data_IF_162811287414
#
_entry.id   IF_162811287414
#
_cell.length_a   1.000
_cell.length_b   1.000
_cell.length_c   1.000
_cell.angle_alpha   90.00
_cell.angle_beta   90.00
_cell.angle_gamma   90.00
#
_symmetry.space_group_name_H-M   'P 1'
#
loop_
_entity.id
_entity.type
_entity.pdbx_description
1 polymer ?
#
# COMPACT_ATOMS: atom_id res chain seq x y z
N UNK A 1 11.98 17.24 -0.93
CA UNK A 1 11.49 16.24 0.43
C UNK A 1 10.92 15.12 0.28
N UNK A 2 11.71 14.08 0.89
CA UNK A 2 11.80 12.17 0.64
C UNK A 2 10.76 11.92 1.14
N UNK A 3 9.86 11.24 -0.06
CA UNK A 3 9.10 10.04 0.48
C UNK A 3 9.35 8.44 0.74
N UNK A 4 8.92 8.28 1.74
CA UNK A 4 9.11 6.52 1.87
C UNK A 4 7.72 6.08 1.45
N UNK A 5 8.09 4.73 1.06
CA UNK A 5 6.83 3.80 0.78
C UNK A 5 7.07 2.63 1.92
N UNK A 6 5.93 2.18 2.03
CA UNK A 6 5.83 1.11 2.97
C UNK A 6 4.41 0.17 2.24
N UNK A 7 4.98 -0.84 1.79
CA UNK A 7 4.36 -1.88 1.25
C UNK A 7 4.01 -3.25 1.77
N UNK A 8 2.78 -3.69 1.06
CA UNK A 8 2.73 -5.08 2.02
C UNK A 8 1.98 -5.45 0.67
N UNK A 9 1.86 -7.37 0.38
CA UNK A 9 1.41 -7.87 -0.38
C UNK A 9 -0.47 -7.76 0.02
N UNK A 10 -0.48 -7.79 1.03
CA UNK A 10 -2.06 -8.33 1.62
C UNK A 10 -2.23 -6.79 2.01
N UNK A 11 -4.13 -6.01 1.78
CA UNK A 11 -4.66 -5.40 2.36
C UNK A 11 -4.50 -5.12 4.07
N UNK A 12 -4.66 -6.37 4.44
CA UNK A 12 -4.82 -5.92 6.18
C UNK A 12 -3.89 -5.96 6.74
N UNK A 13 -2.23 -5.82 6.18
CA UNK A 13 -0.96 -5.70 6.68
C UNK A 13 -0.94 -3.92 6.53
N UNK A 14 -1.28 -4.04 5.16
CA UNK A 14 -1.37 -2.19 4.98
C UNK A 14 -2.20 -1.21 6.06
N UNK A 15 -3.27 -2.20 6.24
CA UNK A 15 -4.03 -1.68 7.16
C UNK A 15 -3.54 -1.52 8.61
N UNK A 16 -2.91 -2.26 8.87
CA UNK A 16 -2.31 -2.75 10.25
C UNK A 16 -1.13 -1.85 10.95
N UNK A 17 -0.69 -1.76 9.60
CA UNK A 17 0.42 -0.41 9.30
C UNK A 17 -0.15 0.79 9.77
N UNK A 18 -0.99 1.29 9.14
CA UNK A 18 -1.66 2.20 9.45
C UNK A 18 -2.14 2.66 10.81
N UNK A 19 -2.37 1.30 11.00
CA UNK A 19 -3.17 1.64 12.61
C UNK A 19 -2.09 1.88 13.61
N UNK A 20 -1.01 0.82 13.54
CA UNK A 20 -0.14 1.33 14.41
C UNK A 20 0.75 2.70 14.27
N UNK A 21 0.94 3.41 13.04
CA UNK A 21 1.28 4.57 12.74
C UNK A 21 0.12 5.84 13.26
N UNK A 22 -0.99 5.45 13.26
CA UNK A 22 -2.35 6.61 13.76
C UNK A 22 -1.92 6.92 15.29
N UNK A 23 -1.47 4.60 16.34
CA UNK A 23 -1.41 4.79 17.77
C UNK A 23 0.01 5.29 17.91
N UNK A 24 0.55 5.87 17.18
CA UNK A 24 1.72 6.59 17.42
C UNK A 24 2.08 7.78 17.75
N UNK A 25 0.54 8.53 16.94
CA UNK A 25 0.58 10.00 16.95
C UNK A 25 1.27 10.67 15.98
N UNK A 26 2.05 10.11 14.70
CA UNK A 26 2.21 10.45 13.36
C UNK A 26 1.49 11.25 12.72
N UNK A 27 1.54 12.89 13.13
CA UNK A 27 0.94 14.10 12.19
C UNK A 27 -0.46 13.80 11.49
N UNK A 28 -0.86 14.35 11.56
CA UNK A 28 -2.38 14.56 10.58
C UNK A 28 -1.88 15.25 9.54
N UNK A 29 -1.58 14.33 8.66
CA UNK A 29 -1.78 15.03 7.14
C UNK A 29 -0.08 13.95 6.70
N UNK A 30 0.55 13.67 7.32
CA UNK A 30 1.89 13.27 6.60
C UNK A 30 1.47 12.13 5.76
N UNK A 31 0.89 10.92 6.16
CA UNK A 31 0.54 9.74 6.09
C UNK A 31 -0.38 9.54 4.56
N UNK A 32 -0.49 8.94 3.65
CA UNK A 32 -1.43 8.11 2.61
C UNK A 32 -1.62 7.34 2.63
N UNK A 33 -2.84 6.43 2.46
CA UNK A 33 -3.22 4.89 2.34
C UNK A 33 -4.02 4.89 1.01
N UNK A 34 -2.95 4.48 -0.08
CA UNK A 34 -3.24 4.15 -1.33
C UNK A 34 -4.17 2.78 -1.56
N UNK A 35 -5.51 2.92 -1.70
CA UNK A 35 -5.99 2.05 -2.39
C UNK A 35 -7.18 2.12 -3.56
N UNK A 36 -7.85 0.77 -4.10
CA UNK A 36 -7.96 0.96 -4.78
C UNK A 36 -10.02 1.73 -4.61
N UNK A 37 -10.47 1.69 -5.84
CA UNK A 37 -11.84 2.40 -5.32
C UNK A 37 -13.16 0.80 -4.63
N UNK A 38 -12.55 -0.14 -5.19
CA UNK A 38 -13.09 -1.63 -4.68
C UNK A 38 -13.08 -1.67 -3.30
N UNK A 39 -12.00 -1.00 -2.60
CA UNK A 39 -11.41 -1.01 -1.34
C UNK A 39 -11.57 -0.27 -0.19
N UNK A 40 -12.31 1.31 -1.10
CA UNK A 40 -12.36 2.16 0.06
C UNK A 40 -14.26 2.42 0.26
N UNK A 41 -14.19 2.60 1.59
CA UNK A 41 -15.77 2.92 1.78
C UNK A 41 -15.78 3.58 2.81
N UNK A 42 -16.47 4.33 2.95
CA UNK A 42 -16.95 5.66 3.89
C UNK A 42 -17.60 4.99 5.25
N UNK A 43 -18.22 3.87 5.33
CA UNK A 43 -18.61 3.26 6.53
C UNK A 43 -17.53 2.54 7.20
N UNK A 44 -16.84 2.02 6.84
CA UNK A 44 -15.54 1.45 7.45
C UNK A 44 -14.24 1.90 6.71
N UNK A 45 -14.00 2.95 6.92
CA UNK A 45 -12.18 3.95 6.58
C UNK A 45 -11.11 3.18 7.24
N UNK A 46 -10.25 2.81 6.03
CA UNK A 46 -9.05 2.27 6.97
C UNK A 46 -8.22 3.71 6.97
N UNK A 47 -7.24 3.22 7.92
CA UNK A 47 -6.42 4.29 8.11
C UNK A 47 -5.48 5.08 7.37
N UNK A 48 -5.38 6.78 7.67
CA UNK A 48 -5.10 7.15 6.50
C UNK A 48 -5.26 7.08 5.21
N UNK A 49 -6.92 6.42 4.37
CA UNK A 49 -7.61 6.67 3.51
C UNK A 49 -8.04 7.41 3.22
N UNK A 50 -8.77 7.80 2.06
CA UNK A 50 -9.47 8.56 1.13
C UNK A 50 -10.15 9.44 2.37
N UNK A 51 -11.23 8.04 2.88
CA UNK A 51 -12.36 8.67 3.57
C UNK A 51 -11.90 9.13 4.91
N UNK A 52 -11.10 8.47 5.84
CA UNK A 52 -10.56 8.64 6.70
C UNK A 52 -9.80 9.95 6.86
N UNK A 53 -9.58 10.46 5.96
CA UNK A 53 -8.54 11.82 6.21
C UNK A 53 -9.78 13.08 5.67
N UNK A 54 -11.23 12.96 5.60
CA UNK A 54 -12.00 13.80 5.58
C UNK A 54 -12.34 14.11 6.91
N UNK A 55 -13.21 15.54 6.58
CA UNK A 55 -13.39 15.97 8.18
C UNK A 55 -15.29 15.25 8.02
N UNK A 56 -15.44 14.97 9.44
CA UNK A 56 -16.68 14.17 9.55
C UNK A 56 -17.81 14.63 9.30
N UNK A 57 -18.36 15.59 9.12
CA UNK A 57 -19.26 16.19 8.03
C UNK A 57 -19.42 15.64 6.61
N UNK A 58 -17.93 15.93 5.87
CA UNK A 58 -18.16 15.49 4.84
C UNK A 58 -18.46 13.70 4.62
N UNK A 59 -17.75 13.09 5.46
CA UNK A 59 -17.65 11.84 5.55
C UNK A 59 -19.03 11.21 5.87
N UNK A 60 -19.71 12.36 6.83
CA UNK A 60 -21.16 11.39 7.28
C UNK A 60 -22.32 11.74 5.67
N UNK A 61 -21.66 12.87 4.88
CA UNK A 61 -22.88 12.86 3.58
C UNK A 61 -22.46 11.91 2.68
N UNK A 62 -21.21 11.48 2.46
CA UNK A 62 -20.77 9.78 2.01
C UNK A 62 -21.62 8.70 2.62
N UNK A 63 -21.42 8.54 3.94
CA UNK A 63 -21.88 7.48 4.75
C UNK A 63 -23.36 7.48 4.36
N UNK A 64 -24.26 8.52 4.50
CA UNK A 64 -25.73 8.80 4.49
C UNK A 64 -25.77 8.37 2.21
N UNK A 65 -25.37 8.47 1.57
CA UNK A 65 -25.05 8.77 0.27
C UNK A 65 -25.62 10.29 -0.13
N UNK A 66 -25.13 10.99 0.52
CA UNK A 66 -24.68 12.62 0.02
C UNK A 66 -24.12 12.80 -0.41
N UNK A 67 -23.03 12.25 -1.06
CA UNK A 67 -22.07 13.09 -2.07
C UNK A 67 -21.95 13.64 -2.82
N UNK A 68 -21.67 14.40 -3.44
CA UNK A 68 -21.78 15.24 -4.64
C UNK A 68 -21.86 14.84 -5.76
N UNK A 69 -22.71 14.50 -6.40
CA UNK A 69 -22.97 13.79 -7.50
C UNK A 69 -22.78 15.30 -9.00
N UNK A 70 -22.11 16.07 -9.05
CA UNK A 70 -22.19 16.72 -9.85
C UNK A 70 -20.73 17.79 -9.77
N UNK A 71 -19.70 17.77 -11.30
CA UNK A 71 -18.51 18.96 -10.89
C UNK A 71 -18.68 19.90 -12.00
N UNK A 72 -18.20 20.78 -11.59
CA UNK A 72 -17.93 21.99 -12.49
C UNK A 72 -16.83 21.42 -13.72
N UNK A 73 -16.60 21.83 -14.70
CA UNK A 73 -15.80 21.89 -15.43
C UNK A 73 -15.58 22.94 -16.59
N UNK A 74 -14.95 23.83 -16.61
CA UNK A 74 -14.44 24.84 -17.13
C UNK A 74 -13.95 24.78 -18.68
N UNK A 75 -14.61 24.93 -19.91
CA UNK A 75 -14.28 24.52 -21.11
C UNK A 75 -13.36 26.04 -22.07
N UNK A 76 -12.09 25.69 -21.90
CA UNK A 76 -11.12 26.28 -22.65
C UNK A 76 -10.84 27.50 -23.33
N UNK A 77 -11.96 26.64 -24.39
CA UNK A 77 -12.26 27.54 -25.21
C UNK A 77 -13.10 29.02 -25.51
N UNK A 78 -13.76 28.92 -24.26
CA UNK A 78 -15.00 29.62 -24.46
C UNK A 78 -15.19 30.34 -22.93
N UNK A 79 -14.36 29.88 -21.85
CA UNK A 79 -14.83 29.96 -20.64
C UNK A 79 -16.20 29.79 -19.79
N UNK A 80 -16.77 28.76 -20.11
CA UNK A 80 -18.09 29.13 -19.58
C UNK A 80 -17.92 27.75 -18.92
N UNK A 81 -18.86 27.86 -17.99
CA UNK A 81 -18.53 26.57 -16.82
C UNK A 81 -20.08 26.12 -16.83
N UNK A 82 -19.30 24.67 -16.86
CA UNK A 82 -21.04 23.66 -17.28
C UNK A 82 -20.19 22.69 -15.98
N UNK A 83 -21.83 22.47 -15.22
CA UNK A 83 -21.95 21.40 -14.57
C UNK A 83 -22.43 20.14 -14.94
N UNK A 84 -21.74 19.26 -14.93
CA UNK A 84 -21.70 17.61 -15.44
C UNK A 84 -22.19 16.83 -14.25
N UNK A 85 -23.28 16.18 -14.38
CA UNK A 85 -23.71 15.31 -13.32
C UNK A 85 -22.86 14.10 -13.52
N UNK A 86 -22.23 13.14 -12.69
CA UNK A 86 -21.42 11.95 -12.56
C UNK A 86 -22.81 10.56 -12.77
N UNK A 87 -22.61 9.79 -13.92
CA UNK A 87 -23.60 8.83 -14.00
C UNK A 87 -23.73 7.72 -12.65
N UNK A 88 -22.51 7.93 -12.27
CA UNK A 88 -22.70 6.73 -11.08
C UNK A 88 -21.37 6.79 -9.75
N UNK A 89 -21.89 6.29 -8.71
CA UNK A 89 -21.11 6.51 -7.54
C UNK A 89 -19.88 6.22 -7.70
N UNK A 90 -19.25 5.41 -8.78
CA UNK A 90 -18.05 5.45 -8.80
C UNK A 90 -17.05 6.22 -9.16
N UNK A 91 -17.95 6.97 -10.48
CA UNK A 91 -17.15 7.70 -11.19
C UNK A 91 -17.77 9.07 -10.11
N UNK A 92 -18.24 9.42 -9.30
CA UNK A 92 -17.82 10.31 -8.21
C UNK A 92 -17.13 10.39 -7.11
N UNK A 93 -16.59 8.89 -6.86
CA UNK A 93 -15.64 8.57 -5.96
C UNK A 93 -14.08 8.81 -6.35
N UNK A 94 -14.23 8.18 -7.80
CA UNK A 94 -12.79 8.48 -8.45
C UNK A 94 -12.19 10.18 -8.67
N UNK A 95 -13.61 10.64 -9.18
CA UNK A 95 -13.05 12.43 -9.48
C UNK A 95 -12.33 12.65 -8.16
N UNK A 96 -13.50 12.77 -6.77
CA UNK A 96 -13.48 13.41 -5.52
C UNK A 96 -11.95 12.88 -5.09
N UNK A 97 -11.52 11.70 -5.09
CA UNK A 97 -10.70 11.31 -4.81
C UNK A 97 -9.10 12.05 -5.20
N UNK A 98 -9.25 11.90 -6.75
CA UNK A 98 -8.15 12.51 -7.41
C UNK A 98 -8.38 13.39 -7.23
N UNK A 99 -9.43 14.37 -7.11
CA UNK A 99 -9.23 16.31 -6.58
C UNK A 99 -8.03 16.32 -5.13
N UNK A 100 -8.58 15.20 -4.28
CA UNK A 100 -7.77 15.24 -2.90
C UNK A 100 -6.49 14.85 -3.23
N UNK A 101 -6.48 13.79 -3.58
CA UNK A 101 -4.77 13.28 -3.85
C UNK A 101 -4.13 14.52 -4.79
N UNK A 102 -4.55 15.96 -5.33
CA UNK A 102 -3.84 16.81 -5.96
C UNK A 102 -3.46 17.52 -4.33
N UNK A 103 -4.14 17.36 -3.67
CA UNK A 103 -4.16 18.40 -2.09
C UNK A 103 -3.17 17.98 -1.56
N UNK A 104 -3.11 16.69 -0.91
CA UNK A 104 -2.03 16.11 -0.26
C UNK A 104 -0.63 16.07 -0.74
N UNK A 105 0.07 15.71 0.10
CA UNK A 105 1.92 16.05 0.24
C UNK A 105 2.12 14.80 1.44
N UNK A 106 2.16 13.74 1.31
CA UNK A 106 2.62 12.12 1.55
C UNK A 106 3.50 12.38 2.13
N UNK A 107 4.62 12.27 3.42
CA UNK A 107 5.63 12.06 3.66
C UNK A 107 5.89 9.97 3.17
N UNK A 108 4.80 9.65 3.58
CA UNK A 108 4.77 8.07 3.88
C UNK A 108 3.51 7.85 3.19
N UNK A 109 3.72 6.86 2.34
CA UNK A 109 2.78 6.37 1.22
C UNK A 109 2.33 4.46 1.88
N UNK A 110 0.96 4.25 2.40
CA UNK A 110 1.36 3.08 2.65
C UNK A 110 0.35 2.41 1.25
N UNK A 111 0.38 1.07 0.94
CA UNK A 111 0.27 0.78 -0.14
C UNK A 111 -0.29 -0.82 -0.21
N UNK A 112 -0.67 -1.62 -1.14
CA UNK A 112 0.14 -2.82 -1.42
C UNK A 112 0.45 -2.67 -2.27
N UNK A 113 1.97 -3.90 -2.72
CA UNK A 113 2.92 -3.52 -3.82
C UNK A 113 2.17 -3.68 -5.31
N UNK A 114 1.42 -4.32 -5.31
CA UNK A 114 0.00 -4.48 -6.92
C UNK A 114 -0.13 -3.06 -6.71
N UNK A 115 -0.83 -2.37 -6.28
CA UNK A 115 -1.73 -0.80 -6.18
C UNK A 115 -0.47 0.25 -6.56
N UNK A 116 0.53 0.34 -5.95
CA UNK A 116 1.88 0.97 -6.03
C UNK A 116 2.32 0.55 -7.35
N UNK A 117 2.58 -0.37 -7.70
CA UNK A 117 3.17 -0.94 -9.33
C UNK A 117 2.04 0.21 -10.28
N UNK A 118 0.82 -0.21 -10.22
CA UNK A 118 -0.75 0.15 -10.63
C UNK A 118 -0.44 1.35 -11.12
N UNK A 119 -0.38 1.77 -10.03
CA UNK A 119 -0.88 3.21 -9.95
C UNK A 119 0.59 4.48 -10.52
N UNK A 120 1.75 4.06 -10.86
CA UNK A 120 2.91 4.68 -11.86
C UNK A 120 2.28 4.40 -13.69
N UNK A 121 1.09 3.63 -13.50
CA UNK A 121 1.01 3.41 -15.42
C UNK A 121 -0.09 4.46 -15.29
N UNK A 122 -0.78 4.88 -14.30
CA UNK A 122 -1.98 5.94 -14.50
C UNK A 122 -1.38 7.00 -13.94
N UNK A 123 -1.49 8.02 -14.82
CA UNK A 123 -1.14 9.55 -14.67
C UNK A 123 -1.67 10.23 -13.32
N UNK A 124 -1.68 10.20 -12.40
CA UNK A 124 -1.85 11.13 -10.99
C UNK A 124 -1.10 12.02 -10.79
N UNK A 125 -0.99 12.86 -9.93
CA UNK A 125 0.47 13.75 -8.78
C UNK A 125 0.67 12.81 -7.90
N UNK A 126 -0.06 11.47 -7.78
CA UNK A 126 0.71 10.81 -6.90
C UNK A 126 1.96 10.30 -7.42
N UNK A 127 2.11 10.22 -9.11
CA UNK A 127 2.93 9.79 -9.69
C UNK A 127 4.19 10.80 -9.13
N UNK A 128 4.05 12.19 -9.13
CA UNK A 128 5.30 12.57 -8.76
C UNK A 128 6.10 12.28 -7.87
N UNK A 129 5.12 12.47 -6.73
CA UNK A 129 5.41 11.42 -5.03
C UNK A 129 6.10 10.58 -5.26
N UNK A 130 5.52 9.44 -6.02
CA UNK A 130 6.45 8.18 -5.98
C UNK A 130 7.73 8.06 -7.07
N UNK A 131 8.24 9.21 -7.66
CA UNK A 131 9.04 9.68 -8.38
C UNK A 131 10.03 9.96 -7.29
N UNK A 132 9.85 10.50 -5.86
CA UNK A 132 10.78 11.29 -5.04
C UNK A 132 10.96 10.18 -4.29
N UNK A 133 10.33 8.86 -4.38
CA UNK A 133 10.53 7.75 -3.17
C UNK A 133 12.20 7.82 -3.18
N UNK A 134 12.34 7.43 -2.07
CA UNK A 134 13.95 7.27 -1.73
C UNK A 134 14.25 5.85 -0.80
N UNK A 135 12.85 5.22 0.29
CA UNK A 135 12.91 4.44 0.81
C UNK A 135 11.67 3.18 0.12
N UNK A 136 12.17 2.41 0.44
CA UNK A 136 10.82 0.90 0.60
C UNK A 136 11.19 0.30 1.20
N UNK A 137 9.84 0.06 2.38
CA UNK A 137 9.70 -1.09 3.53
C UNK A 137 8.57 -1.91 2.74
N UNK A 138 9.20 -3.35 2.28
CA UNK A 138 7.97 -4.03 2.35
C UNK A 138 7.88 -5.04 3.64
N UNK A 139 6.59 -4.96 4.05
CA UNK A 139 6.26 -6.08 4.93
C UNK A 139 5.40 -6.78 4.39
N UNK A 140 5.11 -8.26 5.36
CA UNK A 140 5.20 -9.54 4.91
C UNK A 140 5.72 -10.16 3.49
N UNK A 141 6.99 -9.92 3.65
CA UNK A 141 7.99 -10.36 2.23
C UNK A 141 8.04 -11.60 1.85
N UNK A 142 7.98 -12.31 2.44
CA UNK A 142 7.80 -13.66 2.63
C UNK A 142 6.42 -14.22 1.36
N UNK A 143 5.39 -13.43 1.19
CA UNK A 143 4.78 -13.94 0.69
C UNK A 143 4.80 -13.03 -1.01
N UNK A 144 6.09 -11.87 -1.14
CA UNK A 144 6.35 -11.15 -2.36
C UNK A 144 7.11 -11.97 -3.08
N UNK A 145 6.69 -12.04 -4.37
CA UNK A 145 7.31 -12.80 -5.14
C UNK A 145 8.28 -12.00 -5.94
N UNK A 146 9.43 -12.67 -6.19
CA UNK A 146 10.51 -12.45 -7.20
C UNK A 146 9.99 -11.65 -8.18
N UNK A 147 9.47 -11.88 -8.95
CA UNK A 147 8.93 -10.74 -9.64
C UNK A 147 8.70 -9.61 -9.57
N UNK A 148 7.84 -9.70 -8.20
CA UNK A 148 7.35 -8.58 -7.93
C UNK A 148 8.51 -7.35 -7.50
N UNK A 149 9.43 -7.98 -6.77
CA UNK A 149 10.32 -7.15 -6.04
C UNK A 149 11.52 -6.86 -6.96
N UNK A 150 11.55 -7.77 -8.24
CA UNK A 150 12.65 -6.60 -9.41
C UNK A 150 11.77 -5.92 -9.96
N UNK A 151 10.18 -5.55 -9.94
CA UNK A 151 9.63 -4.42 -10.43
C UNK A 151 9.54 -3.50 -9.94
N UNK A 152 9.84 -4.04 -8.48
CA UNK A 152 9.99 -2.99 -6.81
C UNK A 152 11.33 -1.66 -7.39
N UNK A 153 12.52 -2.56 -7.55
CA UNK A 153 13.88 -2.69 -7.69
C UNK A 153 13.83 -1.62 -9.15
N UNK A 154 13.42 -2.05 -10.29
CA UNK A 154 13.29 -1.50 -11.76
C UNK A 154 12.60 0.00 -11.81
N UNK A 155 11.58 0.05 -10.40
CA UNK A 155 10.31 1.18 -10.06
C UNK A 155 11.15 2.09 -9.50
N UNK A 156 11.98 1.88 -8.64
CA UNK A 156 12.83 2.95 -7.45
C UNK A 156 14.06 2.42 -7.42
N UNK A 157 14.75 2.98 -8.65
CA UNK A 157 16.35 2.63 -8.61
C UNK A 157 17.30 3.20 -7.51
N UNK A 158 16.42 4.40 -7.05
CA UNK A 158 17.40 5.05 -6.12
C UNK A 158 17.11 4.83 -4.42
N UNK A 159 16.09 3.83 -4.29
CA UNK A 159 15.49 3.91 -3.05
C UNK A 159 16.39 2.73 -2.65
N UNK A 160 16.47 2.89 -1.14
CA UNK A 160 16.47 1.75 -0.38
C UNK A 160 15.70 1.13 0.30
N UNK A 161 16.05 -0.30 0.11
CA UNK A 161 14.84 -1.34 -0.04
C UNK A 161 14.82 -1.90 0.99
N UNK A 162 14.23 -1.95 2.02
CA UNK A 162 14.02 -3.29 3.10
C UNK A 162 13.23 -4.53 3.04
N UNK A 163 13.25 -5.15 3.06
CA UNK A 163 12.30 -6.66 3.50
C UNK A 163 12.31 -7.34 4.65
N UNK A 164 10.96 -7.01 4.94
CA UNK A 164 10.73 -7.42 6.45
C UNK A 164 9.54 -8.92 6.59
N UNK A 165 10.20 -10.00 6.89
CA UNK A 165 9.07 -11.05 6.93
C UNK A 165 9.59 -12.10 7.17
N UNK A 166 9.43 -13.21 7.25
CA UNK A 166 9.59 -14.46 7.51
C UNK A 166 9.59 -15.58 6.44
N UNK A 167 11.02 -16.65 6.33
CA UNK A 167 10.66 -17.57 5.06
C UNK A 167 10.25 -18.91 5.48
N UNK A 168 10.64 -19.11 6.57
CA UNK A 168 9.94 -20.24 7.52
C UNK A 168 7.89 -19.82 7.29
N UNK A 169 7.56 -19.11 7.26
CA UNK A 169 6.07 -18.92 6.87
C UNK A 169 5.76 -19.41 5.36
N UNK A 170 4.41 -18.87 4.97
CA UNK A 170 3.39 -18.92 4.18
C UNK A 170 4.35 -18.22 2.64
N UNK A 171 4.79 -19.20 1.62
CA UNK A 171 5.30 -18.46 0.15
C UNK A 171 3.93 -17.64 -0.57
N UNK A 172 4.72 -17.21 -1.43
CA UNK A 172 3.71 -16.25 -2.19
C UNK A 172 3.01 -17.56 -2.85
N UNK A 173 1.07 -16.77 -2.94
CA UNK A 173 0.59 -17.01 -3.75
C UNK A 173 0.58 -17.89 -4.28
N UNK A 174 -0.58 -19.45 -4.53
CA UNK A 174 -0.09 -20.63 -5.53
C UNK A 174 1.69 -20.82 -6.06
N UNK A 175 2.10 -20.34 -5.37
CA UNK A 175 3.92 -21.12 -5.98
C UNK A 175 3.76 -22.68 -5.65
N UNK A 176 4.31 -23.14 -6.83
CA UNK A 176 4.51 -24.46 -6.85
C UNK A 176 5.61 -24.49 -7.65
N UNK A 177 6.99 -25.00 -7.15
CA UNK A 177 7.88 -25.38 -7.47
C UNK A 177 8.10 -26.61 -8.84
N UNK A 178 6.62 -27.62 -9.23
CA UNK A 178 6.94 -28.27 -10.07
C UNK A 178 6.33 -27.29 -11.46
N UNK A 179 5.77 -26.18 -11.06
CA UNK A 179 5.75 -25.59 -12.49
C UNK A 179 6.33 -24.70 -12.64
N UNK A 180 7.23 -24.46 -14.25
CA UNK A 180 8.35 -23.79 -14.51
C UNK A 180 8.00 -22.29 -14.66
N UNK A 181 6.77 -21.55 -15.00
CA UNK A 181 6.03 -19.95 -14.90
C UNK A 181 6.32 -19.82 -13.16
N UNK A 182 6.06 -20.69 -12.13
CA UNK A 182 6.29 -20.01 -10.86
C UNK A 182 8.00 -20.11 -10.07
N UNK A 183 7.98 -21.50 -10.61
CA UNK A 183 9.59 -21.39 -9.96
C UNK A 183 10.24 -19.90 -11.14
N UNK A 184 10.09 -19.80 -11.79
CA UNK A 184 10.93 -18.68 -12.63
C UNK A 184 10.37 -17.64 -12.20
N UNK A 185 9.03 -17.31 -11.62
CA UNK A 185 8.73 -15.80 -11.52
C UNK A 185 7.95 -15.71 -10.24
N UNK A 186 7.35 -16.55 -9.51
CA UNK A 186 6.84 -16.93 -8.00
C UNK A 186 7.11 -16.99 -7.26
N UNK A 187 9.35 -17.43 -7.14
CA UNK A 187 9.85 -17.84 -6.09
C UNK A 187 10.01 -16.71 -4.81
N UNK A 188 10.20 -16.54 -3.67
CA UNK A 188 10.07 -15.96 -2.40
C UNK A 188 10.66 -14.83 -2.64
N UNK A 189 10.67 -13.49 -2.36
CA UNK A 189 11.47 -12.66 -2.71
C UNK A 189 12.35 -12.57 -1.55
N UNK A 190 12.18 -12.90 -0.15
CA UNK A 190 13.01 -12.76 1.08
C UNK A 190 14.08 -14.04 0.63
N UNK A 191 13.51 -15.47 0.63
CA UNK A 191 14.55 -15.90 0.08
C UNK A 191 15.97 -15.61 -0.91
N UNK A 192 15.00 -15.10 -2.11
CA UNK A 192 16.20 -15.35 -3.36
C UNK A 192 17.19 -14.05 -3.18
N UNK A 193 16.62 -12.74 -2.18
CA UNK A 193 17.37 -11.77 -1.32
C UNK A 193 18.77 -12.53 -0.57
N UNK A 194 18.39 -13.55 0.56
CA UNK A 194 18.86 -14.31 1.48
C UNK A 194 20.23 -15.19 0.60
N UNK A 195 19.62 -15.63 -0.78
CA UNK A 195 20.75 -16.80 -0.86
C UNK A 195 22.04 -16.09 -1.45
N UNK A 196 22.14 -15.20 -1.51
CA UNK A 196 23.37 -14.48 -1.84
C UNK A 196 24.54 -14.25 -0.79
N UNK A 197 23.89 -14.30 0.44
CA UNK A 197 24.63 -13.90 1.35
C UNK A 197 25.26 -12.40 1.61
N UNK A 198 25.11 -11.16 0.39
CA UNK A 198 25.59 -10.26 0.18
C UNK A 198 23.95 -9.12 0.72
N UNK A 199 23.16 -9.75 1.05
CA UNK A 199 21.97 -8.85 1.69
C UNK A 199 22.14 -8.67 3.39
N UNK A 200 22.12 -7.81 4.24
CA UNK A 200 22.43 -7.61 5.40
C UNK A 200 21.12 -8.26 5.71
N UNK A 201 20.95 -9.21 6.80
CA UNK A 201 20.21 -9.78 7.38
C UNK A 201 19.76 -9.49 9.26
N UNK A 202 18.99 -8.91 9.27
CA UNK A 202 18.54 -8.66 10.89
C UNK A 202 17.81 -9.89 11.57
N UNK A 203 17.96 -10.81 12.37
CA UNK A 203 17.08 -11.76 13.02
C UNK A 203 16.61 -10.93 13.94
N UNK A 204 14.93 -11.05 14.37
CA UNK A 204 14.26 -11.05 15.61
C UNK A 204 13.93 -11.71 16.37
N UNK A 205 14.77 -12.24 17.41
CA UNK A 205 14.64 -13.41 17.92
C UNK A 205 13.76 -13.61 19.41
N UNK A 206 13.18 -12.17 19.84
CA UNK A 206 11.85 -11.79 20.98
C UNK A 206 10.63 -12.19 20.37
N UNK A 207 9.84 -13.09 20.79
CA UNK A 207 8.20 -13.16 20.38
C UNK A 207 7.56 -12.70 21.62
N UNK A 208 6.36 -11.85 21.65
CA UNK A 208 5.64 -10.57 22.80
C UNK A 208 4.45 -11.44 22.34
N UNK A 209 3.61 -12.11 21.39
CA UNK A 209 2.51 -11.98 21.26
C UNK A 209 1.91 -13.49 22.04
N UNK A 210 2.42 -14.36 22.07
CA UNK A 210 1.81 -15.76 22.92
C UNK A 210 2.61 -15.88 23.84
N UNK A 211 2.43 -16.92 24.69
CA UNK A 211 2.86 -17.67 25.91
C UNK A 211 4.08 -19.06 25.35
N UNK A 212 5.03 -18.76 26.14
CA UNK A 212 6.20 -19.92 25.79
C UNK A 212 5.83 -20.99 25.11
N UNK A 213 5.18 -21.84 26.01
CA UNK A 213 4.06 -22.94 26.14
C UNK A 213 3.88 -23.60 24.93
N UNK A 214 3.17 -21.86 24.33
CA UNK A 214 2.71 -22.09 22.73
C UNK A 214 3.35 -22.33 21.87
N UNK A 215 4.50 -20.94 21.94
CA UNK A 215 5.99 -20.93 20.96
C UNK A 215 6.58 -21.60 20.77
N UNK A 216 6.99 -22.75 21.98
CA UNK A 216 8.11 -23.46 21.93
C UNK A 216 7.97 -24.55 20.79
N UNK A 217 6.91 -25.37 20.96
CA UNK A 217 6.93 -26.48 19.62
C UNK A 217 7.17 -26.07 18.27
N UNK A 218 6.64 -24.84 18.18
CA UNK A 218 6.96 -24.43 17.03
C UNK A 218 8.52 -23.42 16.53
N UNK A 219 9.22 -22.81 17.44
CA UNK A 219 10.51 -22.32 17.45
C UNK A 219 11.43 -23.55 17.19
N UNK A 220 11.08 -24.72 17.97
CA UNK A 220 12.01 -25.90 17.86
C UNK A 220 11.63 -26.54 16.10
N UNK A 221 10.45 -26.39 15.68
CA UNK A 221 10.47 -26.79 14.10
C UNK A 221 10.95 -26.00 13.16
N UNK A 222 10.74 -24.78 13.78
CA UNK A 222 10.57 -23.72 12.12
C UNK A 222 12.47 -22.74 12.35
N UNK A 223 12.69 -22.62 13.43
CA UNK A 223 14.40 -22.29 13.79
C UNK A 223 14.75 -22.93 14.29
N UNK A 224 15.14 -24.37 14.85
CA UNK A 224 15.43 -25.22 16.00
C UNK A 224 15.52 -24.81 17.01
#
# INVERSE_FOLDING_TARGET
>A
SSVQLLLSVQNVAVDNMGAALKKMHYGGGTVYNMKSNKKLSAQNPAPFDFFDQMSEQKLSMWRNGEQPMERTVVKARNRRVEVVEFATYEESLNFHRREFEKTVYPRIILSTVEMALQKMYTPSKLCSDLASVTRVIVDEASLLTEAALYAIIRRFPSARIVLIGDDNQLPPFMYDGKILGHEMAGRPALSVAMKTGKVPVVELNEVYRAPPSLVAPYNRLAYG
#
